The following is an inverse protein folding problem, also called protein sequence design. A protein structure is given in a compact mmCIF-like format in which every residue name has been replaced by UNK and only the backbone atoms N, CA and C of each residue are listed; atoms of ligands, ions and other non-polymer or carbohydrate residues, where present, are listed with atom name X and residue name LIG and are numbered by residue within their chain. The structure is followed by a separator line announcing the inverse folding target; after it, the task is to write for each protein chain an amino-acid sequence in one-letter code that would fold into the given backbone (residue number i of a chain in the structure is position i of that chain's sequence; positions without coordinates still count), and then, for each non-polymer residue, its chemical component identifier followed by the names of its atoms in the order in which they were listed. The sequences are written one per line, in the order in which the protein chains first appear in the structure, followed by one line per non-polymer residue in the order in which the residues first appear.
data_IF_459377593619
#
_entry.id   IF_459377593619
#
_cell.length_a   1.000
_cell.length_b   1.000
_cell.length_c   1.000
_cell.angle_alpha   90.00
_cell.angle_beta   90.00
_cell.angle_gamma   90.00
#
_symmetry.space_group_name_H-M   'P 1'
#
loop_
_entity.id
_entity.type
_entity.pdbx_description
1 polymer ?
#
# COMPACT_ATOMS: atom_id res chain seq x y z
N UNK A 1 -5.80 -1.44 -11.86
CA UNK A 1 -5.20 -2.05 -10.17
C UNK A 1 -3.75 -2.31 -9.96
N UNK A 2 -3.42 -2.34 -11.27
CA UNK A 2 -2.00 -2.03 -10.74
C UNK A 2 -0.92 -0.71 -10.42
N UNK A 3 -1.86 0.25 -9.81
CA UNK A 3 -1.36 1.76 -9.70
C UNK A 3 -1.18 1.02 -8.03
N UNK A 4 -1.38 0.34 -7.40
CA UNK A 4 -1.53 -0.47 -5.81
C UNK A 4 -0.03 -0.70 -5.72
N UNK A 5 1.40 -1.00 -6.51
CA UNK A 5 2.87 -1.56 -6.13
C UNK A 5 3.34 -0.40 -5.57
N UNK A 6 3.67 0.68 -6.39
CA UNK A 6 4.12 1.94 -6.12
C UNK A 6 3.59 2.88 -5.00
N UNK A 7 2.08 2.56 -4.43
CA UNK A 7 1.53 3.18 -3.27
C UNK A 7 1.54 1.98 -1.97
N UNK A 8 1.57 0.98 -2.37
CA UNK A 8 1.73 0.12 -1.26
C UNK A 8 3.77 0.45 -1.07
N UNK A 9 4.15 -0.04 -2.13
CA UNK A 9 6.02 0.31 -1.83
C UNK A 9 5.88 1.67 -0.68
N UNK A 10 5.50 3.09 -0.96
CA UNK A 10 5.60 4.07 -0.39
C UNK A 10 4.92 3.89 0.70
N UNK A 11 3.50 3.14 1.31
CA UNK A 11 3.14 3.24 2.78
C UNK A 11 4.96 2.24 3.50
N UNK A 12 4.51 1.39 3.11
CA UNK A 12 5.95 0.53 3.61
C UNK A 12 7.33 1.36 4.20
N UNK A 13 7.59 2.29 2.94
CA UNK A 13 8.51 3.23 3.25
C UNK A 13 8.33 4.05 4.54
N UNK A 14 7.48 4.62 4.28
CA UNK A 14 6.47 5.74 5.32
C UNK A 14 6.43 5.14 6.90
N UNK A 15 6.29 3.76 6.48
CA UNK A 15 6.04 2.90 8.35
C UNK A 15 7.14 2.54 8.71
N UNK A 16 8.53 2.40 7.91
CA UNK A 16 9.80 2.27 8.14
C UNK A 16 10.29 3.56 8.66
N UNK A 17 9.97 4.33 8.50
CA UNK A 17 10.28 5.76 8.83
C UNK A 17 10.03 6.31 10.14
N UNK A 18 8.48 5.85 10.08
CA UNK A 18 7.98 5.73 11.30
C UNK A 18 8.11 5.19 12.59
N UNK A 19 8.30 4.03 12.15
CA UNK A 19 9.08 3.19 13.69
C UNK A 19 10.45 3.79 13.91
N UNK A 20 11.54 4.37 13.06
CA UNK A 20 12.51 4.70 13.77
C UNK A 20 12.39 5.74 13.87
N UNK A 21 11.35 7.03 13.76
CA UNK A 21 11.24 7.96 14.27
C UNK A 21 10.71 8.32 15.90
N UNK A 22 11.88 9.20 16.39
CA UNK A 22 11.10 9.37 18.26
C UNK A 22 9.74 10.18 18.05
N UNK A 23 9.66 10.99 16.65
CA UNK A 23 8.25 11.98 16.51
C UNK A 23 7.10 11.56 16.66
N UNK A 24 6.90 9.97 16.29
CA UNK A 24 5.45 9.32 16.17
C UNK A 24 5.21 8.63 17.42
N UNK A 25 3.88 8.97 18.29
CA UNK A 25 3.56 8.00 18.96
C UNK A 25 3.88 6.71 19.19
N UNK A 26 3.94 5.86 19.96
CA UNK A 26 3.85 4.29 20.29
C UNK A 26 2.58 3.56 20.11
N UNK A 27 1.77 4.26 19.96
CA UNK A 27 0.21 3.79 19.47
C UNK A 27 0.79 3.25 17.99
N UNK A 28 1.11 4.81 16.86
CA UNK A 28 1.02 4.54 15.96
C UNK A 28 2.18 3.45 15.55
N UNK A 29 3.07 3.51 15.87
CA UNK A 29 4.26 2.05 15.82
C UNK A 29 3.78 0.91 16.26
N UNK A 30 2.48 0.95 17.82
CA UNK A 30 2.55 -0.62 17.80
C UNK A 30 1.44 -0.97 16.34
N UNK A 31 0.47 -0.20 16.54
CA UNK A 31 -0.64 -0.59 14.99
C UNK A 31 0.11 -0.46 14.34
N UNK A 32 1.14 -0.12 13.32
CA UNK A 32 1.34 0.05 12.23
C UNK A 32 2.51 -1.44 12.37
N UNK A 33 2.91 -2.25 13.37
CA UNK A 33 3.34 -3.07 13.21
C UNK A 33 2.84 -4.44 12.84
N UNK A 34 1.79 -4.52 14.12
CA UNK A 34 1.32 -5.58 14.28
C UNK A 34 0.12 -5.70 13.18
N UNK A 35 -0.57 -4.83 12.51
CA UNK A 35 -1.93 -4.67 11.88
C UNK A 35 -1.18 -3.85 10.22
N UNK A 36 0.32 -3.65 9.54
CA UNK A 36 0.82 -3.10 8.25
C UNK A 36 -0.42 -4.00 7.54
N UNK A 37 -0.77 -5.29 7.37
CA UNK A 37 -1.79 -5.60 5.94
C UNK A 37 -2.39 -4.55 6.06
N UNK A 38 -3.32 -4.21 7.20
CA UNK A 38 -4.48 -3.04 7.14
C UNK A 38 -3.69 -1.60 6.68
N UNK A 39 -2.81 -1.29 7.09
CA UNK A 39 -1.94 0.12 6.34
C UNK A 39 -1.97 0.08 4.88
N UNK A 40 -1.16 -1.51 4.27
CA UNK A 40 -1.34 -1.43 2.75
C UNK A 40 -2.92 -2.10 1.98
N UNK A 41 -4.38 -2.51 2.72
CA UNK A 41 -5.16 -1.89 2.24
C UNK A 41 -5.55 -0.59 2.14
N UNK A 42 -5.47 0.05 3.28
CA UNK A 42 -5.45 1.61 3.08
C UNK A 42 -4.89 2.33 1.91
N UNK A 43 -4.06 1.69 1.35
CA UNK A 43 -2.84 1.94 0.05
C UNK A 43 -3.49 1.73 -1.13
N UNK A 44 -4.82 1.01 -0.74
CA UNK A 44 -5.32 0.88 -2.50
C UNK A 44 -6.83 1.33 -2.27
N UNK A 45 -7.29 2.38 -1.38
CA UNK A 45 -8.49 2.75 -1.36
C UNK A 45 -8.85 4.12 -1.21
N UNK A 46 -9.48 4.62 -2.58
CA UNK A 46 -9.68 6.03 -2.97
C UNK A 46 -10.59 6.96 -2.60
N UNK A 47 -11.19 6.98 -1.61
CA UNK A 47 -12.00 7.41 -1.02
C UNK A 47 -12.15 7.90 0.72
N UNK A 48 -10.96 7.80 1.12
CA UNK A 48 -10.53 8.42 3.00
C UNK A 48 -11.10 9.67 3.60
N UNK A 49 -10.87 10.59 2.34
CA UNK A 49 -10.14 11.91 2.65
C UNK A 49 -11.74 12.41 3.60
N UNK A 50 -12.44 12.31 3.82
CA UNK A 50 -13.98 12.61 4.31
C UNK A 50 -14.39 11.56 5.53
N UNK A 51 -13.42 10.24 5.81
CA UNK A 51 -13.15 9.73 7.04
C UNK A 51 -12.03 9.66 7.94
N UNK A 52 -10.82 9.87 7.11
CA UNK A 52 -9.85 9.50 7.96
C UNK A 52 -9.80 10.73 9.46
N UNK A 53 -9.75 12.17 9.40
CA UNK A 53 -10.24 12.48 10.39
C UNK A 53 -10.93 12.91 11.32
N UNK A 54 -11.71 12.53 11.21
CA UNK A 54 -13.36 12.08 11.63
C UNK A 54 -12.82 10.27 12.85
N UNK A 55 -12.34 9.39 11.71
CA UNK A 55 -12.10 8.55 12.23
C UNK A 55 -11.10 8.26 13.54
N UNK A 56 -9.23 9.21 13.06
CA UNK A 56 -8.29 9.39 14.02
C UNK A 56 -9.27 9.81 15.24
N UNK A 57 -10.07 11.02 15.16
CA UNK A 57 -10.91 11.71 16.40
C UNK A 57 -11.91 10.87 17.43
N UNK A 58 -12.02 9.88 16.47
CA UNK A 58 -12.87 9.00 17.23
C UNK A 58 -11.64 7.89 17.98
N UNK A 59 -10.95 7.47 17.26
CA UNK A 59 -9.93 6.71 17.99
C UNK A 59 -8.57 7.56 19.17
N UNK A 60 -8.93 8.50 18.66
CA UNK A 60 -7.71 8.89 19.67
C UNK A 60 -8.80 9.60 20.77
N UNK A 61 -9.92 9.50 21.13
CA UNK A 61 -11.00 9.83 22.20
C UNK A 61 -11.21 8.20 23.28
N UNK A 62 -11.03 7.84 22.28
CA UNK A 62 -11.89 6.38 22.80
C UNK A 62 -10.40 5.38 23.09
N UNK A 63 -9.24 5.42 23.10
CA UNK A 63 -7.96 4.85 22.61
C UNK A 63 -8.26 2.98 24.19
N UNK A 64 -8.36 4.65 24.91
CA UNK A 64 -7.86 3.53 26.56
C UNK A 64 -9.64 2.89 26.69
N UNK A 65 -10.29 2.77 26.34
CA UNK A 65 -11.82 2.39 26.52
C UNK A 65 -11.87 1.36 25.36
N UNK A 66 -11.34 1.41 24.34
CA UNK A 66 -11.22 -0.03 23.49
C UNK A 66 -10.06 -1.03 24.00
N UNK A 67 -9.45 -0.74 25.11
CA UNK A 67 -8.28 -1.97 25.76
C UNK A 67 -9.60 -2.77 26.42
N UNK A 68 -10.66 -2.31 26.77
CA UNK A 68 -11.81 -3.07 27.66
C UNK A 68 -12.81 -4.00 27.17
N UNK A 69 -12.78 -3.37 25.47
CA UNK A 69 -14.33 -4.54 25.16
C UNK A 69 -13.72 -5.84 25.32
N UNK A 70 -14.70 -6.61 25.49
CA UNK A 70 -13.95 -8.20 24.94
C UNK A 70 -14.30 -8.29 23.76
N UNK A 71 -13.15 -9.12 22.78
CA UNK A 71 -13.51 -9.22 21.98
C UNK A 71 -14.21 -10.17 20.95
N UNK A 72 -15.36 -10.99 22.15
CA UNK A 72 -16.56 -11.45 21.80
C UNK A 72 -17.63 -10.75 21.58
N UNK A 73 -17.53 -9.47 21.80
CA UNK A 73 -18.62 -8.37 21.33
C UNK A 73 -17.98 -6.96 20.65
N UNK A 74 -18.77 -7.11 19.46
CA UNK A 74 -17.97 -6.44 18.20
C UNK A 74 -19.38 -6.30 17.16
N UNK A 75 -20.17 -4.51 17.72
CA UNK A 75 -21.28 -4.22 16.80
C UNK A 75 -20.09 -3.01 16.16
N UNK A 76 -20.24 -3.22 14.83
CA UNK A 76 -20.01 -2.19 14.41
C UNK A 76 -20.06 -0.68 14.47
N UNK A 77 -21.19 -0.14 15.07
CA UNK A 77 -21.50 0.91 15.36
C UNK A 77 -21.25 1.93 16.86
N UNK A 78 -21.12 0.50 17.76
CA UNK A 78 -20.52 0.57 18.87
C UNK A 78 -19.72 2.27 19.27
N UNK A 79 -19.71 3.09 20.25
CA UNK A 79 -18.63 3.90 20.36
C UNK A 79 -17.10 3.18 20.13
N UNK A 80 -17.12 2.13 21.25
CA UNK A 80 -16.14 1.42 21.38
C UNK A 80 -16.44 0.32 20.84
N UNK A 81 -14.96 -0.62 19.88
CA UNK A 81 -15.13 -1.58 19.32
C UNK A 81 -13.77 -2.09 20.25
N UNK A 82 -13.79 -3.79 20.12
CA UNK A 82 -12.53 -4.51 20.68
C UNK A 82 -11.17 -3.95 19.92
N UNK A 83 -10.21 -3.79 20.51
CA UNK A 83 -9.06 -3.07 20.54
C UNK A 83 -8.40 -3.72 19.30
N UNK A 84 -8.23 -5.22 19.04
CA UNK A 84 -7.85 -5.79 17.42
C UNK A 84 -8.75 -4.51 16.41
N UNK A 85 -9.47 -4.49 16.73
CA UNK A 85 -10.46 -3.94 15.72
C UNK A 85 -10.18 -2.92 15.48
N UNK A 86 -10.04 -1.73 16.65
CA UNK A 86 -9.66 -0.26 16.84
C UNK A 86 -8.33 -0.25 15.91
N UNK A 87 -7.49 -1.08 16.04
CA UNK A 87 -5.94 -1.32 16.04
C UNK A 87 -5.76 -0.99 14.49
N UNK A 88 -6.78 -2.62 13.92
CA UNK A 88 -6.92 -2.48 12.53
C UNK A 88 -7.22 -1.31 11.48
N UNK A 89 -8.37 -0.62 12.27
CA UNK A 89 -8.86 0.71 11.43
C UNK A 89 -8.02 1.94 11.61
N UNK A 90 -6.90 2.34 13.09
CA UNK A 90 -6.01 2.97 12.63
C UNK A 90 -5.15 2.77 11.66
N UNK A 91 -4.81 1.50 11.70
CA UNK A 91 -3.57 1.10 10.98
C UNK A 91 -3.88 1.44 9.24
N UNK A 92 -5.20 1.16 9.22
CA UNK A 92 -5.62 1.35 8.10
C UNK A 92 -5.56 2.61 7.49
N UNK A 93 -6.09 4.06 8.41
CA UNK A 93 -6.24 5.07 8.65
C UNK A 93 -4.95 5.89 8.17
N UNK A 94 -3.75 5.21 8.79
CA UNK A 94 -2.71 5.38 8.65
C UNK A 94 -1.68 5.36 7.46
N UNK A 95 -2.13 4.07 6.89
CA UNK A 95 -1.96 4.29 5.11
C UNK A 95 -2.29 4.37 4.56
N UNK A 96 -3.65 4.78 4.65
CA UNK A 96 -4.28 5.46 3.87
C UNK A 96 -3.80 7.14 3.54
N UNK A 97 -3.19 7.79 4.76
CA UNK A 97 -2.85 9.10 5.13
C UNK A 97 -1.16 9.37 4.25
N UNK A 98 -0.73 8.40 3.86
CA UNK A 98 0.83 7.57 3.08
C UNK A 98 0.20 7.81 1.87
N UNK A 99 -0.95 6.76 1.63
CA UNK A 99 -1.57 6.97 -0.18
C UNK A 99 -1.96 7.73 -0.83
N UNK A 100 -2.71 8.93 0.18
CA UNK A 100 -3.08 10.28 -0.56
C UNK A 100 -1.63 11.01 -1.26
N UNK A 101 -0.51 10.68 -0.26
CA UNK A 101 0.37 11.85 -0.63
C UNK A 101 0.97 11.28 -2.14
N UNK A 102 0.69 9.57 -2.42
CA UNK A 102 0.77 9.28 -3.62
C UNK A 102 -0.39 9.81 -4.63
N UNK A 103 -1.21 9.65 -4.60
CA UNK A 103 -2.04 10.21 -5.44
C UNK A 103 -2.17 11.97 -5.88
N UNK A 104 -1.44 12.23 -4.89
CA UNK A 104 -1.04 14.14 -5.39
C UNK A 104 0.08 13.65 -5.62
N UNK A 105 1.13 13.35 -5.91
CA UNK A 105 2.49 13.59 -6.15
C UNK A 105 2.88 12.59 -7.46
N UNK A 106 2.23 11.44 -7.50
CA UNK A 106 2.23 10.32 -8.38
C UNK A 106 0.99 10.12 -9.50
N UNK A 107 0.41 10.69 -9.50
CA UNK A 107 -0.71 10.85 -10.58
C UNK A 107 -0.29 10.26 -11.93
N UNK A 108 -0.58 9.34 -12.50
CA UNK A 108 0.02 8.69 -13.79
C UNK A 108 -1.32 9.61 -14.81
N UNK A 109 -0.37 10.02 -16.29
CA UNK A 109 -1.37 10.89 -17.16
C UNK A 109 -1.75 9.25 -18.52
N UNK A 110 -1.45 8.22 -17.55
CA UNK A 110 -2.17 6.69 -18.61
C UNK A 110 -2.01 5.38 -17.56
N UNK A 111 -2.83 4.76 -17.90
CA UNK A 111 -2.68 3.11 -17.22
C UNK A 111 -1.47 2.52 -17.71
N UNK A 112 -0.90 2.93 -18.89
CA UNK A 112 0.33 2.63 -19.25
C UNK A 112 1.61 2.94 -18.68
N UNK A 113 1.56 4.56 -18.47
CA UNK A 113 2.67 4.78 -17.51
C UNK A 113 2.60 4.48 -16.38
N UNK A 114 1.50 4.24 -15.41
CA UNK A 114 1.43 3.45 -14.01
C UNK A 114 2.01 1.91 -13.78
N UNK A 115 1.89 1.13 -15.31
CA UNK A 115 2.24 -0.42 -15.23
C UNK A 115 3.50 0.08 -15.19
N UNK A 116 4.38 0.98 -15.62
CA UNK A 116 5.82 0.74 -16.34
C UNK A 116 6.55 1.37 -14.52
N UNK A 117 5.50 2.24 -14.03
CA UNK A 117 6.10 3.08 -12.57
C UNK A 117 5.89 1.52 -11.55
N UNK A 118 5.00 0.99 -11.70
CA UNK A 118 4.69 -0.11 -10.79
C UNK A 118 5.91 -1.55 -11.09
N UNK A 119 6.03 -1.68 -12.20
CA UNK A 119 7.06 -2.51 -12.77
C UNK A 119 8.64 -2.06 -12.36
N UNK A 120 8.78 -1.24 -12.24
CA UNK A 120 10.11 -0.42 -12.24
C UNK A 120 10.17 -0.54 -10.31
N UNK A 121 9.10 -0.21 -9.78
CA UNK A 121 9.31 0.15 -8.17
C UNK A 121 9.33 -1.45 -7.76
N UNK A 122 8.64 -2.34 -8.00
CA UNK A 122 8.41 -3.63 -7.88
C UNK A 122 9.99 -4.70 -8.30
N UNK A 123 10.67 -3.87 -9.39
CA UNK A 123 11.79 -4.31 -9.69
C UNK A 123 12.76 -3.90 -8.74
N UNK A 124 12.94 -2.69 -7.97
CA UNK A 124 13.68 -1.85 -7.59
C UNK A 124 13.99 -2.00 -5.82
N UNK A 125 12.29 -2.87 -5.62
CA UNK A 125 12.09 -2.76 -3.75
C UNK A 125 12.23 -4.00 -3.54
N UNK A 126 11.29 -4.65 -4.10
CA UNK A 126 10.82 -6.18 -3.99
C UNK A 126 11.52 -7.66 -4.19
N UNK A 127 12.10 -7.29 -5.94
CA UNK A 127 12.98 -8.43 -6.32
C UNK A 127 14.10 -8.31 -5.78
N UNK A 128 14.55 -9.70 -5.71
CA UNK A 128 15.78 -10.15 -4.65
C UNK A 128 15.85 -9.39 -3.42
N UNK A 129 14.63 -8.88 -2.69
CA UNK A 129 14.81 -7.98 -1.50
C UNK A 129 14.15 -8.79 -0.46
N UNK A 130 15.02 -9.61 0.46
CA UNK A 130 14.26 -10.26 1.76
C UNK A 130 13.93 -9.72 2.91
N UNK A 131 14.55 -8.13 2.85
CA UNK A 131 14.07 -7.41 3.95
C UNK A 131 12.85 -6.75 3.90
N UNK A 132 12.13 -6.46 3.10
CA UNK A 132 10.50 -5.91 3.15
C UNK A 132 9.55 -7.07 4.15
N UNK A 133 8.71 -6.25 5.21
CA UNK A 133 8.08 -6.63 6.42
C UNK A 133 7.70 -8.25 6.03
N UNK A 134 6.79 -8.14 4.46
CA UNK A 134 6.77 -9.36 4.23
C UNK A 134 6.87 -10.11 3.52
N UNK A 135 8.72 -10.50 2.94
CA UNK A 135 9.47 -10.89 2.12
C UNK A 135 8.36 -11.42 0.70
N UNK A 136 8.65 -10.73 -0.33
CA UNK A 136 8.17 -11.25 -1.48
C UNK A 136 8.44 -12.68 -2.13
N UNK A 137 7.27 -13.63 -1.66
CA UNK A 137 7.62 -14.69 -2.16
C UNK A 137 7.05 -15.17 -3.39
N UNK A 138 8.60 -15.52 -4.14
CA UNK A 138 7.38 -15.36 -5.43
C UNK A 138 7.05 -16.91 -4.69
N UNK A 139 5.61 -17.15 -5.35
CA UNK A 139 4.34 -17.88 -4.59
C UNK A 139 5.24 -19.75 -5.23
N UNK A 140 5.93 -20.44 -4.28
CA UNK A 140 7.40 -21.59 -4.72
C UNK A 140 6.52 -22.42 -5.41
N UNK A 141 6.66 -22.32 -6.77
CA UNK A 141 6.70 -23.41 -7.91
C UNK A 141 8.53 -23.57 -7.21
N UNK A 142 8.59 -24.97 -7.00
CA UNK A 142 10.47 -25.55 -6.81
C UNK A 142 11.08 -24.62 -7.44
N UNK A 143 11.92 -24.48 -7.35
CA UNK A 143 13.07 -24.12 -8.39
C UNK A 143 13.42 -25.08 -9.40
N UNK A 144 13.93 -24.48 -10.48
CA UNK A 144 13.63 -25.47 -11.63
C UNK A 144 12.35 -26.70 -11.84
N UNK A 145 11.30 -26.28 -11.74
CA UNK A 145 9.85 -27.03 -12.13
C UNK A 145 10.44 -27.72 -13.39
N UNK A 146 10.57 -26.82 -14.53
CA UNK A 146 11.17 -27.04 -15.52
C UNK A 146 11.66 -28.34 -16.15
N UNK A 147 13.03 -28.85 -14.88
CA UNK A 147 13.40 -30.20 -15.23
C UNK A 147 12.46 -30.85 -14.68
N UNK A 148 11.33 -31.03 -13.99
CA UNK A 148 10.54 -32.23 -13.56
C UNK A 148 9.59 -32.72 -14.39
N UNK A 149 9.56 -34.04 -14.43
CA UNK A 149 9.51 -34.90 -15.95
C UNK A 149 7.96 -34.36 -16.56
N UNK A 150 6.96 -33.55 -15.43
CA UNK A 150 5.61 -33.43 -15.38
C UNK A 150 5.45 -31.43 -16.17
N UNK A 151 6.53 -31.14 -15.72
CA UNK A 151 6.56 -29.25 -17.12
C UNK A 151 6.75 -29.88 -18.30
N UNK A 152 6.97 -30.88 -19.00
CA UNK A 152 6.84 -31.08 -20.35
C UNK A 152 4.99 -31.52 -20.28
N UNK A 153 4.21 -31.82 -19.41
CA UNK A 153 2.97 -32.42 -19.31
C UNK A 153 1.88 -31.41 -19.28
N UNK A 154 2.08 -30.13 -18.64
CA UNK A 154 1.40 -29.36 -18.13
C UNK A 154 1.90 -27.62 -18.92
N UNK A 155 1.17 -27.39 -19.65
CA UNK A 155 1.95 -26.06 -20.36
C UNK A 155 1.65 -24.74 -19.20
N UNK A 156 2.43 -23.67 -19.15
CA UNK A 156 2.02 -22.77 -18.79
C UNK A 156 1.17 -21.90 -18.42
N UNK A 157 -0.02 -22.10 -19.80
CA UNK A 157 -1.28 -21.90 -20.31
C UNK A 157 -2.24 -22.56 -19.27
N UNK A 158 -2.00 -23.81 -19.37
CA UNK A 158 -3.00 -24.91 -18.25
C UNK A 158 -3.02 -24.32 -16.91
N UNK A 159 -1.49 -23.85 -16.21
CA UNK A 159 -1.84 -23.81 -14.94
C UNK A 159 -2.10 -22.53 -14.79
N UNK A 160 -2.22 -21.15 -15.98
CA UNK A 160 -2.67 -20.17 -15.88
C UNK A 160 -4.32 -20.19 -15.46
N UNK A 161 -4.73 -21.30 -16.39
CA UNK A 161 -5.91 -21.11 -16.70
C UNK A 161 -6.71 -21.59 -15.37
N UNK A 162 -5.99 -22.69 -14.90
CA UNK A 162 -6.54 -23.54 -13.18
C UNK A 162 -6.60 -22.48 -12.21
N UNK A 163 -5.11 -21.85 -12.47
CA UNK A 163 -5.43 -20.61 -11.25
C UNK A 163 -6.10 -19.05 -11.15
N UNK A 164 -7.02 -18.90 -12.37
CA UNK A 164 -7.47 -18.60 -13.28
C UNK A 164 -9.39 -19.06 -12.68
N UNK A 165 -9.54 -20.11 -12.78
CA UNK A 165 -10.72 -20.77 -12.36
C UNK A 165 -10.55 -20.84 -10.36
N UNK A 166 -9.50 -21.22 -10.15
CA UNK A 166 -9.17 -21.30 -8.49
C UNK A 166 -9.59 -19.64 -8.05
N UNK A 167 -8.80 -18.69 -8.38
CA UNK A 167 -9.06 -17.37 -8.29
C UNK A 167 -10.69 -16.72 -8.01
N UNK A 168 -11.09 -17.44 -9.47
CA UNK A 168 -12.45 -17.00 -9.34
C UNK A 168 -13.70 -17.54 -8.45
N UNK A 169 -13.40 -19.00 -8.24
CA UNK A 169 -13.86 -20.02 -7.16
C UNK A 169 -13.85 -19.17 -5.88
N UNK A 170 -12.49 -18.87 -5.22
CA UNK A 170 -12.30 -18.13 -4.28
C UNK A 170 -12.63 -16.63 -4.14
N UNK A 171 -13.33 -15.91 -4.95
CA UNK A 171 -14.04 -14.44 -5.43
C UNK A 171 -15.31 -14.90 -5.03
N UNK A 172 -15.89 -15.88 -5.71
CA UNK A 172 -17.18 -16.32 -5.59
C UNK A 172 -17.54 -16.99 -4.10
N UNK A 173 -16.39 -17.40 -3.50
CA UNK A 173 -17.00 -18.30 -2.02
C UNK A 173 -16.60 -16.96 -0.84
N UNK A 174 -15.85 -16.43 -0.88
CA UNK A 174 -15.85 -14.90 -0.25
C UNK A 174 -16.91 -14.36 -0.03
N UNK A 175 -18.42 -14.33 -0.42
CA UNK A 175 -20.11 -14.31 -0.15
C UNK A 175 -19.81 -12.90 -0.27
N UNK A 176 -18.86 -12.00 -0.91
CA UNK A 176 -18.86 -10.17 -0.77
C UNK A 176 -19.73 -9.84 -2.32
N UNK A 177 -19.94 -10.66 -3.05
CA UNK A 177 -20.05 -10.41 -4.53
C UNK A 177 -21.78 -10.20 -3.95
N UNK A 178 -22.54 -9.37 -3.25
CA UNK A 178 -23.71 -9.25 -3.03
C UNK A 178 -24.35 -9.48 -5.39
N UNK A 179 -25.26 -9.97 -5.85
CA UNK A 179 -25.61 -9.97 -6.70
C UNK A 179 -26.73 -8.69 -7.15
N UNK A 180 -27.01 -8.49 -8.08
CA UNK A 180 -28.14 -7.41 -8.64
C UNK A 180 -29.13 -9.03 -8.62
N UNK A 181 -29.77 -8.61 -7.64
CA UNK A 181 -30.97 -9.80 -7.50
C UNK A 181 -32.07 -8.95 -8.98
N UNK A 182 -32.17 -7.92 -8.84
CA UNK A 182 -32.78 -7.38 -9.64
C UNK A 182 -32.44 -7.24 -11.47
N UNK A 183 -31.22 -7.15 -11.57
CA UNK A 183 -30.77 -7.32 -12.68
C UNK A 183 -29.49 -8.39 -12.90
N UNK A 184 -29.73 -9.72 -12.49
CA UNK A 184 -28.50 -10.70 -12.63
C UNK A 184 -28.06 -10.87 -13.43
N UNK A 185 -28.45 -10.87 -14.61
CA UNK A 185 -27.69 -10.88 -16.41
C UNK A 185 -26.66 -9.45 -16.24
N UNK A 186 -26.94 -8.27 -16.24
CA UNK A 186 -26.33 -7.23 -16.58
C UNK A 186 -25.13 -7.06 -15.28
N UNK A 187 -25.87 -7.78 -14.12
CA UNK A 187 -24.52 -7.91 -12.98
C UNK A 187 -23.27 -8.91 -13.48
N UNK A 188 -23.79 -9.86 -14.02
CA UNK A 188 -22.79 -10.96 -14.47
C UNK A 188 -21.59 -10.56 -15.42
N UNK A 189 -22.35 -9.85 -16.85
CA UNK A 189 -21.59 -8.95 -17.78
C UNK A 189 -20.75 -7.90 -17.05
N UNK A 190 -21.40 -7.26 -16.03
CA UNK A 190 -20.32 -6.11 -14.70
C UNK A 190 -18.91 -6.99 -14.93
N UNK A 191 -19.20 -8.62 -13.92
CA UNK A 191 -18.38 -9.06 -13.67
C UNK A 191 -17.61 -9.39 -14.59
N UNK A 192 -17.66 -10.61 -15.77
CA UNK A 192 -16.93 -10.66 -16.77
C UNK A 192 -16.19 -9.72 -17.17
N UNK A 193 -16.75 -8.18 -17.65
CA UNK A 193 -15.91 -7.15 -18.11
C UNK A 193 -14.58 -6.91 -17.40
N UNK A 194 -14.92 -7.06 -15.70
CA UNK A 194 -13.95 -6.15 -14.86
C UNK A 194 -12.80 -7.59 -14.47
N UNK A 195 -13.31 -8.89 -14.77
CA UNK A 195 -12.72 -9.88 -15.07
C UNK A 195 -11.40 -9.58 -16.14
N UNK A 196 -12.62 -9.75 -17.28
CA UNK A 196 -11.68 -9.38 -18.18
C UNK A 196 -10.66 -8.56 -18.81
N UNK A 197 -10.68 -6.98 -18.02
CA UNK A 197 -10.17 -5.76 -17.62
C UNK A 197 -9.12 -5.88 -16.98
N UNK A 198 -9.06 -6.93 -15.90
CA UNK A 198 -8.32 -7.36 -14.96
C UNK A 198 -6.88 -8.65 -15.72
N UNK A 199 -7.10 -9.47 -16.49
CA UNK A 199 -6.85 -10.35 -17.27
C UNK A 199 -5.54 -9.79 -17.90
N UNK A 200 -6.13 -8.60 -19.21
CA UNK A 200 -5.76 -7.99 -19.81
C UNK A 200 -4.62 -7.52 -19.44
N UNK A 201 -5.18 -6.47 -18.64
CA UNK A 201 -4.13 -5.78 -17.09
C UNK A 201 -2.85 -6.32 -16.77
N UNK A 202 -3.00 -7.57 -16.26
CA UNK A 202 -1.90 -8.49 -15.37
C UNK A 202 -1.40 -9.14 -16.35
N UNK A 203 -1.93 -9.15 -17.38
CA UNK A 203 -0.67 -9.75 -18.73
C UNK A 203 0.14 -8.76 -19.25
N UNK A 204 -0.58 -7.65 -19.66
CA UNK A 204 0.28 -6.39 -19.55
C UNK A 204 1.48 -5.85 -18.67
N UNK A 205 1.20 -5.92 -17.48
CA UNK A 205 1.92 -6.05 -16.57
C UNK A 205 3.41 -6.86 -16.44
N UNK A 206 2.57 -8.11 -16.91
CA UNK A 206 3.75 -9.52 -16.86
C UNK A 206 4.79 -9.16 -18.11
N UNK A 207 4.34 -8.65 -19.21
CA UNK A 207 4.97 -8.07 -20.14
C UNK A 207 6.14 -7.36 -19.84
N UNK A 208 5.20 -5.75 -18.86
CA UNK A 208 6.38 -4.45 -18.99
C UNK A 208 7.29 -5.28 -17.74
N UNK A 209 6.88 -6.41 -16.63
CA UNK A 209 7.78 -6.74 -16.04
C UNK A 209 8.93 -7.80 -16.70
N UNK A 210 8.86 -8.66 -17.90
CA UNK A 210 9.67 -9.15 -17.98
C UNK A 210 10.73 -9.20 -19.52
N UNK A 211 10.12 -8.19 -20.15
CA UNK A 211 10.53 -7.38 -21.19
C UNK A 211 10.20 -5.70 -20.89
N UNK A 212 10.45 -5.22 -20.57
CA UNK A 212 10.08 -3.35 -20.52
C UNK A 212 10.68 -2.83 -21.61
N UNK A 213 9.84 -1.95 -22.73
CA UNK A 213 10.27 -1.03 -23.51
C UNK A 213 11.13 0.23 -23.31
N UNK A 214 12.61 0.28 -23.82
CA UNK A 214 13.63 1.14 -23.21
C UNK A 214 13.30 2.59 -23.45
N UNK A 215 12.37 2.67 -24.53
CA UNK A 215 11.73 3.84 -24.83
C UNK A 215 10.93 3.90 -24.00
N UNK A 216 9.92 3.59 -23.33
CA UNK A 216 8.74 3.78 -22.38
C UNK A 216 9.55 3.88 -20.93
N UNK A 217 10.09 2.84 -20.49
CA UNK A 217 10.90 2.97 -19.07
C UNK A 217 11.48 4.41 -19.30
N UNK A 218 11.99 4.95 -19.94
CA UNK A 218 12.88 6.13 -20.33
C UNK A 218 11.49 7.48 -20.33
N UNK A 219 10.50 7.36 -21.18
CA UNK A 219 9.56 8.35 -21.22
C UNK A 219 8.11 8.74 -19.75
N UNK A 220 8.36 6.99 -19.08
CA UNK A 220 7.29 7.49 -17.79
C UNK A 220 8.38 7.20 -16.39
N UNK A 221 9.45 7.08 -16.94
CA UNK A 221 9.80 6.72 -15.57
C UNK A 221 11.39 7.38 -15.29
N UNK A 222 12.33 7.79 -16.14
CA UNK A 222 13.16 8.62 -15.97
C UNK A 222 13.13 10.19 -16.44
N UNK A 223 12.73 10.75 -17.40
CA UNK A 223 12.17 11.57 -18.19
C UNK A 223 11.67 12.66 -17.30
N UNK A 224 10.69 12.02 -16.43
CA UNK A 224 9.64 12.52 -15.48
C UNK A 224 10.18 12.80 -13.98
N UNK A 225 11.83 12.35 -13.49
CA UNK A 225 11.92 11.88 -12.03
C UNK A 225 11.23 11.41 -11.37
N UNK A 226 10.99 10.03 -11.88
CA UNK A 226 10.12 9.46 -10.90
C UNK A 226 10.26 9.00 -9.63
N UNK A 227 11.42 8.34 -9.68
CA UNK A 227 12.50 7.68 -8.30
C UNK A 227 13.83 8.35 -8.72
N UNK A 228 14.24 8.95 -7.83
CA UNK A 228 16.45 9.20 -8.24
C UNK A 228 16.63 8.68 -6.56
N UNK A 229 17.63 7.61 -6.96
CA UNK A 229 18.17 6.94 -5.37
C UNK A 229 18.96 8.09 -4.89
N UNK A 230 18.97 9.51 -5.16
CA UNK A 230 20.25 10.95 -4.35
C UNK A 230 19.14 11.30 -3.80
N UNK A 231 17.58 10.70 -3.28
CA UNK A 231 16.80 11.59 -2.85
C UNK A 231 17.02 11.09 -1.33
N UNK A 232 17.68 12.27 -0.13
CA UNK A 232 17.73 11.62 1.01
C UNK A 232 16.77 10.86 1.65
N UNK A 233 15.51 10.93 1.83
CA UNK A 233 14.71 10.70 2.11
C UNK A 233 14.15 8.69 1.48
N UNK A 234 14.39 8.55 0.27
CA UNK A 234 14.41 7.28 -0.29
C UNK A 234 15.97 6.69 0.26
N UNK A 235 17.11 6.88 0.17
CA UNK A 235 18.22 7.29 0.87
C UNK A 235 18.30 6.26 2.26
N UNK A 236 17.43 7.02 2.99
CA UNK A 236 17.05 6.90 4.70
C UNK A 236 16.48 5.42 4.30
N UNK A 237 14.94 5.34 4.10
CA UNK A 237 14.19 4.08 3.62
C UNK A 237 14.72 3.05 3.09
N UNK A 238 15.65 3.16 2.04
CA UNK A 238 16.55 2.09 1.52
C UNK A 238 17.09 1.34 2.84
N UNK A 239 17.77 2.46 3.71
CA UNK A 239 18.93 1.91 4.51
C UNK A 239 18.12 1.40 5.71
N UNK A 240 17.20 1.66 5.99
CA UNK A 240 15.75 0.80 7.05
C UNK A 240 15.20 -0.72 6.58
N UNK A 241 15.40 -0.35 4.83
CA UNK A 241 14.82 -1.77 4.55
C UNK A 241 16.21 -2.69 4.73
N UNK A 242 17.20 -2.34 4.83
CA UNK A 242 18.68 -3.25 5.43
C UNK A 242 18.69 -3.36 6.39
N UNK A 243 17.52 -2.34 7.40
CA UNK A 243 18.02 -2.97 8.90
C UNK A 243 18.71 -2.21 9.25
N UNK A 244 18.97 -1.25 8.50
CA UNK A 244 19.51 0.02 9.19
C UNK A 244 18.92 0.97 10.49
N UNK A 245 20.18 1.30 11.75
CA UNK A 245 19.40 1.84 12.35
C UNK A 245 19.99 3.60 12.94
N UNK A 246 19.19 4.57 11.64
CA UNK A 246 19.62 5.86 11.79
C UNK A 246 19.19 6.45 13.16
N UNK A 247 20.35 7.18 13.39
CA UNK A 247 19.86 8.24 14.16
C UNK A 247 18.62 9.66 14.15
N UNK A 248 18.66 10.02 15.04
CA UNK A 248 17.39 11.05 15.08
C UNK A 248 17.25 12.39 14.23
N UNK A 249 18.85 12.49 13.98
CA UNK A 249 19.40 13.97 13.47
C UNK A 249 19.37 13.19 11.97
N UNK A 250 19.52 11.85 11.75
CA UNK A 250 19.88 11.47 9.83
C UNK A 250 18.63 11.53 9.61
N UNK A 251 17.48 10.96 10.84
CA UNK A 251 15.90 10.92 10.40
C UNK A 251 15.05 12.29 9.92
N UNK A 252 16.01 13.43 10.89
CA UNK A 252 15.29 14.82 10.20
C UNK A 252 16.16 15.21 9.34
N UNK A 253 17.46 15.27 9.38
CA UNK A 253 18.26 16.00 7.85
C UNK A 253 17.67 15.34 6.51
N UNK A 254 17.46 14.06 6.69
CA UNK A 254 16.60 13.24 5.40
C UNK A 254 14.93 14.07 4.51
N UNK A 255 14.88 13.88 6.25
CA UNK A 255 12.94 14.50 5.99
C UNK A 255 13.42 15.81 5.54
N UNK A 256 14.07 16.70 6.32
CA UNK A 256 14.19 18.57 5.76
C UNK A 256 14.59 18.69 4.65
N UNK A 257 15.55 17.38 3.69
CA UNK A 257 16.16 17.76 2.69
C UNK A 257 14.85 18.15 1.53
N UNK A 258 15.12 18.71 0.17
CA UNK A 258 14.23 18.66 -0.89
C UNK A 258 14.40 17.40 -1.62
N UNK A 259 13.64 16.63 -1.51
CA UNK A 259 13.12 15.27 -3.00
C UNK A 259 13.11 16.39 -4.06
N UNK A 260 13.68 15.44 -5.25
CA UNK A 260 14.53 15.84 -6.55
C UNK A 260 12.81 15.05 -7.36
N UNK A 261 12.59 13.56 -6.80
CA UNK A 261 11.76 12.67 -7.62
C UNK A 261 10.23 12.99 -7.05
N UNK A 262 9.34 12.27 -8.00
CA UNK A 262 7.86 12.21 -7.21
C UNK A 262 7.54 11.34 -6.39
N UNK A 263 8.67 10.53 -6.75
CA UNK A 263 8.68 9.30 -5.19
C UNK A 263 8.89 10.08 -4.04
N UNK A 264 10.07 10.62 -4.11
CA UNK A 264 11.27 11.26 -3.03
C UNK A 264 9.86 12.20 -2.18
N UNK A 265 9.13 13.35 -3.06
CA UNK A 265 8.25 13.93 -2.72
C UNK A 265 6.70 13.45 -2.14
N UNK A 266 6.84 12.94 -2.88
CA UNK A 266 5.36 11.51 -2.38
C UNK A 266 5.78 11.13 -0.56
N UNK A 267 7.11 10.79 -1.13
CA UNK A 267 7.25 9.63 0.75
C UNK A 267 7.45 11.25 1.57
N UNK A 268 7.92 12.29 1.68
CA UNK A 268 7.92 13.32 2.50
C UNK A 268 6.95 13.31 2.96
N UNK A 269 6.08 13.47 2.13
CA UNK A 269 4.53 14.30 1.97
C UNK A 269 3.92 13.44 2.89
N UNK A 270 3.90 12.18 2.86
CA UNK A 270 3.39 10.95 3.38
C UNK A 270 3.95 10.62 5.00
N UNK A 271 5.32 10.69 5.02
CA UNK A 271 5.85 10.72 6.21
C UNK A 271 5.49 12.19 7.45
N UNK A 272 4.99 12.89 6.54
CA UNK A 272 4.43 14.45 6.96
C UNK A 272 3.36 14.36 7.20
N UNK A 273 2.96 13.85 6.73
CA UNK A 273 1.15 12.93 7.36
C UNK A 273 1.59 12.28 8.67
N UNK A 274 1.85 10.79 8.77
CA UNK A 274 2.26 10.61 10.01
C UNK A 274 2.23 11.44 10.72
N UNK A 275 3.43 12.21 11.08
CA UNK A 275 3.85 13.15 11.76
C UNK A 275 2.30 14.02 12.50
N UNK A 276 1.62 14.49 11.30
CA UNK A 276 0.82 15.61 11.63
C UNK A 276 -0.28 14.92 12.44
N UNK A 277 -0.59 13.48 11.89
CA UNK A 277 -1.36 13.00 12.81
C UNK A 277 -1.50 12.60 13.88
N UNK A 278 0.15 11.69 14.39
CA UNK A 278 0.64 11.41 15.58
C UNK A 278 0.45 12.71 16.79
N UNK A 279 0.98 13.97 16.13
CA UNK A 279 0.52 15.21 16.79
C UNK A 279 -0.94 15.38 17.19
N UNK A 280 -1.89 14.98 16.35
CA UNK A 280 -3.03 14.95 16.36
C UNK A 280 -3.41 14.19 17.82
N UNK A 281 -2.98 13.20 17.07
CA UNK A 281 -3.30 12.13 18.28
C UNK A 281 -2.83 11.85 20.14
N UNK A 282 -1.88 12.87 19.87
CA UNK A 282 -1.04 13.09 21.39
C UNK A 282 -1.68 13.98 21.58
N UNK A 283 -2.89 14.53 20.94
CA UNK A 283 -3.48 16.49 21.66
C UNK A 283 -2.00 17.36 21.31
N UNK A 284 -1.44 17.21 20.46
CA UNK A 284 -0.29 17.99 20.06
C UNK A 284 -0.67 19.00 18.62
N UNK A 285 -2.02 18.78 18.23
CA UNK A 285 -2.47 19.13 16.90
C UNK A 285 -3.88 19.56 17.04
N UNK A 286 -4.82 20.62 16.68
CA UNK A 286 -5.99 20.72 16.29
C UNK A 286 -6.91 20.39 15.36
N UNK A 287 -7.89 19.65 15.16
CA UNK A 287 -8.42 19.01 14.15
C UNK A 287 -8.40 20.07 12.98
N UNK A 288 -8.76 21.03 12.74
CA UNK A 288 -8.87 22.35 12.11
C UNK A 288 -7.21 22.26 11.24
N UNK A 289 -6.17 22.37 12.17
CA UNK A 289 -5.40 22.25 11.77
C UNK A 289 -4.54 21.18 10.98
N UNK A 290 -4.73 19.92 11.25
CA UNK A 290 -4.88 18.67 10.48
C UNK A 290 -5.69 17.91 9.22
N UNK A 291 -6.81 19.18 9.32
CA UNK A 291 -7.61 19.26 8.14
C UNK A 291 -6.74 20.07 7.02
N UNK A 292 -6.73 21.22 7.38
CA UNK A 292 -5.98 22.15 6.77
C UNK A 292 -4.32 21.75 6.20
N UNK A 293 -4.20 20.91 6.74
CA UNK A 293 -3.03 20.22 6.32
C UNK A 293 -2.63 19.12 5.51
N UNK A 294 -3.94 18.22 5.68
CA UNK A 294 -4.13 17.53 4.80
C UNK A 294 -5.72 17.78 3.46
N UNK A 295 -5.80 19.16 3.50
CA UNK A 295 -6.48 19.33 2.14
C UNK A 295 -5.77 20.18 1.37
N UNK A 296 -4.46 20.53 1.03
CA UNK A 296 -3.35 20.68 0.19
C UNK A 296 -2.75 19.03 -0.68
#
# INVERSE_FOLDING_TARGET
MSENVTHTSLVEDCFRIMFASDNICDVFKEVGFDHLNFAQFGSITSSGDRFAVPLLSKYRDNWEAHKKVPEEIGFRSAPAVPKSQAESILAFVLGWLCHRAADIQMKTGSVEAGLYQDAFIFHRLFVNNNNTPIPYRTVLYEKNMEILPASASISSEDVSEWFQAMQQRFFIEMHTFVPDVEDIEGWFDRLDAKLSERTAHMNRFAEIMMDPDPAKVKQFVSDIHFYEDEDAIIQLAQSLRKGAQPTQAEIQAAYEAAPNSHYGKALKQGFGNLLSASAFFTGNMEPNSLNALLAV
#
